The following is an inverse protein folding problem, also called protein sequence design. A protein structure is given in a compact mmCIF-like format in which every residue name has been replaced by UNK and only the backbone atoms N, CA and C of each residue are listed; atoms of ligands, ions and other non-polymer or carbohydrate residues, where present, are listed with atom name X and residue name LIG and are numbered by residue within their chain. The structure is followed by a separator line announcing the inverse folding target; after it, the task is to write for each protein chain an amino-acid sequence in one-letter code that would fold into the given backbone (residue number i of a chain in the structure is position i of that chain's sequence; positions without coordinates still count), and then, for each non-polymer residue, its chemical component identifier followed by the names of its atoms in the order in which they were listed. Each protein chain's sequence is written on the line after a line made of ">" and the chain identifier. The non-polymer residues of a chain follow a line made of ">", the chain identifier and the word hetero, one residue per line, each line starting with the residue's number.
data_IF_609513781010
#
_entry.id   IF_609513781010
#
_cell.length_a   1.000
_cell.length_b   1.000
_cell.length_c   1.000
_cell.angle_alpha   90.00
_cell.angle_beta   90.00
_cell.angle_gamma   90.00
#
_symmetry.space_group_name_H-M   'P 1'
#
loop_
_entity.id
_entity.type
_entity.pdbx_description
1 polymer ?
#
# COMPACT_ATOMS: atom_id res chain seq x y z
N UNK A 1 20.71 -17.26 -28.36
CA UNK A 1 20.34 -18.22 -27.21
C UNK A 1 20.69 -18.50 -26.10
N UNK A 2 20.43 -17.77 -25.24
CA UNK A 2 21.62 -17.78 -24.13
C UNK A 2 20.65 -18.67 -23.20
N UNK A 3 20.55 -19.64 -22.53
CA UNK A 3 20.01 -20.25 -21.68
C UNK A 3 20.43 -20.03 -20.17
N UNK A 4 20.60 -18.72 -19.97
CA UNK A 4 21.48 -18.44 -18.36
C UNK A 4 21.14 -17.27 -18.10
N UNK A 5 20.03 -16.49 -19.26
CA UNK A 5 19.17 -15.54 -18.63
C UNK A 5 18.62 -15.73 -17.23
N UNK A 6 17.69 -16.85 -16.79
CA UNK A 6 16.58 -17.75 -16.68
C UNK A 6 16.78 -17.65 -14.80
N UNK A 7 18.00 -18.03 -14.41
CA UNK A 7 17.08 -17.88 -12.52
C UNK A 7 17.27 -16.33 -12.11
N UNK A 8 17.92 -16.18 -11.99
CA UNK A 8 17.67 -14.33 -11.69
C UNK A 8 16.16 -13.79 -11.79
N UNK A 9 16.14 -13.77 -12.99
CA UNK A 9 14.70 -13.01 -13.23
C UNK A 9 13.07 -13.34 -12.64
N UNK A 10 13.51 -14.99 -12.49
CA UNK A 10 12.77 -15.36 -11.82
C UNK A 10 12.32 -15.15 -10.20
N UNK A 11 13.53 -15.62 -9.79
CA UNK A 11 14.10 -15.03 -8.46
C UNK A 11 13.57 -13.72 -8.08
N UNK A 12 14.17 -12.49 -8.59
CA UNK A 12 13.85 -11.28 -8.78
C UNK A 12 11.94 -11.51 -8.79
N UNK A 13 11.45 -12.33 -9.43
CA UNK A 13 9.75 -12.13 -9.80
C UNK A 13 9.16 -12.60 -8.56
N UNK A 14 9.56 -13.82 -8.23
CA UNK A 14 9.16 -14.18 -6.63
C UNK A 14 9.49 -13.50 -5.27
N UNK A 15 10.54 -12.96 -5.69
CA UNK A 15 10.75 -11.37 -4.21
C UNK A 15 9.33 -10.39 -4.92
N UNK A 16 9.35 -10.26 -5.55
CA UNK A 16 8.75 -8.97 -5.48
C UNK A 16 6.74 -9.24 -5.66
N UNK A 17 6.56 -10.78 -6.00
CA UNK A 17 4.90 -11.30 -5.77
C UNK A 17 5.18 -11.44 -4.02
N UNK A 18 5.62 -11.87 -3.41
CA UNK A 18 5.74 -12.11 -1.97
C UNK A 18 5.37 -10.72 -1.46
N UNK A 19 6.50 -9.27 -1.34
CA UNK A 19 6.35 -8.22 -1.40
C UNK A 19 5.41 -7.56 -1.73
N UNK A 20 4.64 -7.62 -2.64
CA UNK A 20 3.03 -7.52 -3.27
C UNK A 20 2.00 -8.19 -2.33
N UNK A 21 2.22 -9.45 -1.89
CA UNK A 21 1.55 -9.70 -0.76
C UNK A 21 1.34 -9.55 0.49
N UNK A 22 2.63 -9.03 1.51
CA UNK A 22 2.97 -8.43 2.56
C UNK A 22 2.52 -7.24 2.46
N UNK A 23 2.76 -6.48 0.86
CA UNK A 23 2.08 -5.57 1.26
C UNK A 23 0.25 -5.07 1.41
N UNK A 24 -0.41 -5.92 0.73
CA UNK A 24 -1.92 -5.98 0.57
C UNK A 24 -2.08 -6.70 1.94
N UNK A 25 -1.50 -7.32 2.51
CA UNK A 25 -1.87 -7.74 4.63
C UNK A 25 -1.50 -6.30 4.95
N UNK A 26 0.03 -5.74 5.32
CA UNK A 26 -0.16 -4.31 5.52
C UNK A 26 -1.35 -3.56 5.52
N UNK A 27 -1.86 -2.88 4.24
CA UNK A 27 -3.25 -2.37 4.10
C UNK A 27 -4.30 -2.96 4.78
N UNK A 28 -4.44 -4.29 4.37
CA UNK A 28 -5.45 -4.85 4.93
C UNK A 28 -5.41 -4.32 6.83
N UNK A 29 -4.23 -4.86 7.19
CA UNK A 29 -4.31 -4.96 9.10
C UNK A 29 -4.64 -3.51 9.10
N UNK A 30 -3.93 -2.53 8.51
CA UNK A 30 -4.51 -0.39 8.57
C UNK A 30 -5.64 -0.43 8.54
N UNK A 31 -6.64 -0.89 7.39
CA UNK A 31 -7.57 -0.21 7.36
C UNK A 31 -8.51 -0.86 8.16
N UNK A 32 -8.66 -1.75 8.46
CA UNK A 32 -9.32 -2.72 9.83
C UNK A 32 -9.13 -1.84 11.23
N UNK A 33 -7.49 -1.75 11.07
CA UNK A 33 -7.18 -0.86 12.82
C UNK A 33 -8.12 0.56 12.48
N UNK A 34 -8.11 1.27 11.35
CA UNK A 34 -8.59 2.78 11.29
C UNK A 34 -9.98 2.46 11.23
N UNK A 35 -10.57 1.41 10.68
CA UNK A 35 -12.45 1.08 10.94
C UNK A 35 -12.70 1.56 12.27
N UNK A 36 -11.67 0.04 13.22
CA UNK A 36 -12.38 -0.08 14.64
C UNK A 36 -11.91 1.47 15.27
N UNK A 37 -11.41 2.21 14.97
CA UNK A 37 -10.94 3.48 15.44
C UNK A 37 -11.91 4.40 15.10
N UNK A 38 -12.31 4.46 13.67
CA UNK A 38 -13.67 5.28 13.55
C UNK A 38 -15.14 5.15 14.14
N UNK A 39 -14.78 4.15 14.28
CA UNK A 39 -15.91 3.40 14.99
C UNK A 39 -16.53 3.70 16.34
N UNK A 40 -15.11 3.79 16.85
CA UNK A 40 -15.33 4.37 18.54
C UNK A 40 -15.16 5.91 18.78
N UNK A 41 -15.53 6.16 17.36
CA UNK A 41 -15.26 8.05 17.57
C UNK A 41 -16.06 8.60 16.72
N UNK A 42 -17.71 8.72 16.39
CA UNK A 42 -18.55 8.68 15.54
C UNK A 42 -18.60 10.44 15.48
N UNK A 43 -18.19 11.16 16.16
CA UNK A 43 -18.27 12.73 15.33
C UNK A 43 -17.31 13.01 14.23
N UNK A 44 -16.61 12.08 13.88
CA UNK A 44 -16.03 11.90 12.47
C UNK A 44 -16.38 11.18 11.48
N UNK A 45 -17.46 10.49 11.14
CA UNK A 45 -17.83 9.41 10.84
C UNK A 45 -17.53 9.40 9.36
N UNK A 46 -18.22 9.91 8.72
CA UNK A 46 -18.53 9.49 6.98
C UNK A 46 -17.58 10.14 6.25
N UNK A 47 -16.54 11.01 6.26
CA UNK A 47 -15.21 11.54 5.81
C UNK A 47 -14.24 11.00 5.79
N UNK A 48 -13.81 9.94 6.85
CA UNK A 48 -12.64 9.39 7.71
C UNK A 48 -12.78 7.73 6.82
N UNK A 49 -14.19 7.35 6.75
CA UNK A 49 -14.57 6.06 6.30
C UNK A 49 -14.24 6.10 4.93
N UNK A 50 -14.43 7.04 3.99
CA UNK A 50 -14.23 7.33 2.80
C UNK A 50 -12.51 7.47 2.27
N UNK A 51 -12.26 8.13 3.25
CA UNK A 51 -10.83 8.45 3.18
C UNK A 51 -10.01 6.96 3.65
N UNK A 52 -10.77 6.13 4.10
CA UNK A 52 -9.55 4.79 4.31
C UNK A 52 -10.15 3.97 3.75
N UNK A 53 -11.60 3.79 3.01
CA UNK A 53 -11.39 3.13 1.84
C UNK A 53 -10.81 3.33 0.74
N UNK A 54 -11.02 4.45 0.20
CA UNK A 54 -9.95 5.19 -0.86
C UNK A 54 -8.35 4.98 -0.41
N UNK A 55 -8.16 4.93 0.67
CA UNK A 55 -6.07 3.86 1.05
C UNK A 55 -6.35 2.86 0.46
N UNK A 56 -7.57 2.05 1.19
CA UNK A 56 -7.51 0.28 0.82
C UNK A 56 -7.34 0.01 -0.53
N UNK A 57 -7.91 1.09 -1.68
CA UNK A 57 -8.51 0.36 -2.85
C UNK A 57 -6.99 1.12 -3.67
N UNK A 58 -6.32 2.23 -3.48
CA UNK A 58 -5.27 2.63 -4.17
C UNK A 58 -4.06 2.01 -3.49
N UNK A 59 -3.97 0.67 -2.12
CA UNK A 59 -3.14 0.13 -1.59
C UNK A 59 -3.28 -0.98 -2.77
N UNK A 60 -4.28 -1.82 -2.75
CA UNK A 60 -4.65 -2.62 -3.66
C UNK A 60 -4.17 -3.19 -5.21
N UNK A 61 -4.73 -1.76 -5.57
CA UNK A 61 -4.30 -1.57 -7.19
C UNK A 61 -2.89 -0.98 -7.06
N UNK A 62 -1.96 -0.98 -6.04
CA UNK A 62 -0.49 -0.76 -6.04
C UNK A 62 -0.04 -2.40 -5.87
N UNK A 63 -0.97 -3.11 -5.06
CA UNK A 63 -0.13 -4.41 -4.76
C UNK A 63 -0.05 -5.18 -6.48
N UNK A 64 -1.65 -5.41 -6.53
CA UNK A 64 -1.40 -5.64 -8.26
C UNK A 64 -0.74 -5.54 -8.88
N UNK A 65 -0.42 -3.93 -9.06
CA UNK A 65 0.36 -3.20 -10.48
C UNK A 65 1.78 -4.04 -10.07
N UNK A 66 2.06 -4.47 -8.91
CA UNK A 66 3.36 -4.80 -8.79
C UNK A 66 3.74 -5.96 -9.35
N UNK A 67 2.54 -6.76 -8.47
CA UNK A 67 2.28 -8.10 -9.39
C UNK A 67 2.44 -8.31 -10.94
N UNK A 68 2.01 -7.41 -11.63
CA UNK A 68 1.95 -7.27 -13.03
C UNK A 68 3.20 -7.43 -13.21
N UNK A 69 3.82 -6.31 -13.12
CA UNK A 69 5.71 -5.76 -13.08
C UNK A 69 6.48 -6.74 -12.87
N UNK A 70 6.27 -7.26 -11.85
CA UNK A 70 6.79 -8.83 -11.65
C UNK A 70 6.78 -9.69 -12.79
N UNK A 71 5.73 -10.16 -13.03
CA UNK A 71 5.48 -11.47 -13.92
C UNK A 71 5.72 -11.17 -15.15
N UNK A 72 6.29 -9.64 -15.80
CA UNK A 72 6.49 -9.54 -17.06
C UNK A 72 8.36 -9.06 -17.10
N UNK A 73 9.16 -9.37 -16.83
CA UNK A 73 10.78 -8.91 -16.79
C UNK A 73 10.97 -8.68 -18.01
N UNK A 74 10.96 -8.79 -18.60
CA UNK A 74 11.52 -9.15 -20.23
C UNK A 74 11.02 -8.08 -21.13
N UNK A 75 11.66 -7.33 -22.04
CA UNK A 75 11.27 -6.24 -23.02
C UNK A 75 9.88 -6.71 -23.92
N UNK A 76 9.87 -7.72 -24.16
CA UNK A 76 8.96 -8.23 -25.14
C UNK A 76 7.03 -7.52 -25.09
N UNK A 77 6.86 -7.12 -23.87
CA UNK A 77 5.81 -6.16 -23.47
C UNK A 77 5.86 -5.28 -22.79
N UNK A 78 6.85 -4.59 -23.17
CA UNK A 78 7.61 -3.25 -23.20
C UNK A 78 6.17 -1.96 -22.62
N UNK A 79 4.96 -1.56 -23.24
CA UNK A 79 4.24 -0.79 -23.20
C UNK A 79 3.00 -1.31 -21.93
N UNK A 80 3.32 -3.00 -21.94
CA UNK A 80 2.28 -3.37 -20.37
C UNK A 80 2.76 -3.03 -18.97
N UNK A 81 4.35 -3.08 -18.99
CA UNK A 81 4.68 -2.88 -18.16
C UNK A 81 5.59 -1.34 -17.82
N UNK A 82 5.43 -0.27 -18.86
CA UNK A 82 5.04 0.67 -19.00
C UNK A 82 3.87 1.45 -17.98
N UNK A 83 2.79 1.01 -18.57
CA UNK A 83 1.65 1.35 -17.93
C UNK A 83 1.55 0.79 -16.79
N UNK A 84 1.58 -0.45 -15.70
CA UNK A 84 1.83 -1.18 -14.84
C UNK A 84 2.99 -0.14 -13.85
N UNK A 85 3.69 0.40 -14.39
CA UNK A 85 4.79 1.07 -13.57
C UNK A 85 3.82 2.23 -13.23
N UNK A 86 3.59 3.26 -14.11
CA UNK A 86 2.54 4.47 -14.04
C UNK A 86 1.59 4.43 -12.89
N UNK A 87 0.34 2.91 -13.51
CA UNK A 87 -0.44 2.85 -12.21
C UNK A 87 0.67 2.59 -10.79
N UNK A 88 1.27 1.69 -10.46
CA UNK A 88 2.04 1.61 -9.05
C UNK A 88 2.41 2.84 -8.43
N UNK A 89 3.32 3.66 -9.36
CA UNK A 89 3.47 5.17 -8.58
C UNK A 89 2.36 6.29 -8.86
N UNK A 90 1.49 6.32 -9.43
CA UNK A 90 -0.11 7.07 -9.48
C UNK A 90 -0.33 6.53 -7.75
N UNK A 91 -0.84 5.49 -7.77
CA UNK A 91 -1.95 4.66 -6.85
C UNK A 91 -0.60 4.54 -5.40
N UNK A 92 0.64 4.46 -5.73
CA UNK A 92 1.26 4.80 -4.27
C UNK A 92 1.40 5.78 -3.79
N UNK A 93 1.12 7.25 -4.58
CA UNK A 93 1.30 8.09 -4.39
C UNK A 93 -0.20 8.62 -3.93
N UNK A 94 -1.14 8.14 -4.14
CA UNK A 94 -2.51 8.30 -3.86
C UNK A 94 -2.44 7.81 -2.15
N UNK A 95 -1.88 6.10 -2.06
CA UNK A 95 -1.69 5.47 -1.03
C UNK A 95 -1.52 6.51 0.12
N UNK A 96 -0.10 6.99 -0.06
CA UNK A 96 0.56 8.01 0.87
C UNK A 96 -0.08 9.40 1.08
N UNK A 97 -0.25 9.83 0.25
CA UNK A 97 -1.51 11.10 0.22
C UNK A 97 -2.42 10.86 1.43
N UNK A 98 -3.43 9.89 1.13
CA UNK A 98 -4.32 9.46 2.12
C UNK A 98 -4.19 9.00 3.37
N UNK A 99 -2.85 7.83 3.40
CA UNK A 99 -1.94 7.89 4.93
C UNK A 99 -1.74 9.00 5.90
N UNK A 100 -0.44 9.99 4.89
CA UNK A 100 -0.86 11.28 5.53
C UNK A 100 -1.94 12.04 6.18
N UNK A 101 -3.09 12.34 5.27
CA UNK A 101 -4.25 12.40 5.53
C UNK A 101 -4.51 12.13 7.17
N UNK A 102 -5.10 10.63 6.77
CA UNK A 102 -5.41 9.73 8.19
C UNK A 102 -4.72 9.79 9.28
N UNK A 103 -3.51 9.91 9.13
CA UNK A 103 -2.23 10.25 10.58
C UNK A 103 -2.25 11.87 10.82
N UNK A 104 -2.80 12.82 10.14
CA UNK A 104 -2.72 13.92 10.46
C UNK A 104 -4.16 13.89 11.58
N UNK A 105 -5.32 13.42 11.00
CA UNK A 105 -6.56 13.43 11.76
C UNK A 105 -6.10 12.64 13.26
N UNK A 106 -5.69 11.10 13.07
CA UNK A 106 -5.91 10.16 14.37
C UNK A 106 -4.94 11.21 15.28
N UNK A 107 -3.64 11.64 15.16
CA UNK A 107 -2.76 12.47 16.39
C UNK A 107 -3.57 13.10 17.27
N UNK A 108 -4.49 14.13 16.86
CA UNK A 108 -5.08 14.41 18.29
C UNK A 108 -6.13 13.52 18.80
N UNK A 109 -6.61 12.82 18.38
CA UNK A 109 -6.88 11.84 18.71
C UNK A 109 -6.98 11.05 19.96
N UNK A 110 -5.02 10.90 19.67
CA UNK A 110 -4.39 9.94 20.42
C UNK A 110 -3.33 10.54 21.27
N UNK A 111 -3.32 12.50 21.03
CA UNK A 111 -2.37 13.21 21.72
C UNK A 111 -2.81 13.00 23.33
N UNK A 112 -4.39 12.70 23.83
CA UNK A 112 -4.66 12.76 25.41
C UNK A 112 -3.20 11.53 25.74
N UNK A 113 -3.04 10.69 25.33
CA UNK A 113 -1.70 9.85 26.16
C UNK A 113 -0.48 9.76 25.30
N UNK A 114 0.49 10.89 26.44
CA UNK A 114 1.92 11.25 25.52
C UNK A 114 2.86 10.34 25.02
N UNK A 115 2.74 8.98 25.45
CA UNK A 115 3.96 7.68 25.05
C UNK A 115 3.78 6.74 23.98
N UNK A 116 2.33 6.87 23.91
CA UNK A 116 1.86 5.69 22.65
C UNK A 116 2.37 5.91 21.13
N UNK A 117 2.15 7.37 20.74
CA UNK A 117 1.91 7.41 19.31
C UNK A 117 3.16 7.55 18.22
N UNK A 118 4.58 7.58 19.57
CA UNK A 118 5.58 7.70 18.59
C UNK A 118 5.95 6.34 18.62
N UNK A 119 6.04 5.51 19.32
CA UNK A 119 6.56 3.84 19.29
C UNK A 119 5.76 3.48 17.88
N UNK A 120 4.26 3.91 17.63
CA UNK A 120 3.43 3.35 16.63
C UNK A 120 4.08 3.54 15.47
N UNK A 121 4.42 5.50 15.17
CA UNK A 121 4.52 5.65 13.96
C UNK A 121 6.36 5.35 13.40
N UNK A 122 7.25 4.76 14.29
CA UNK A 122 8.63 4.10 13.98
C UNK A 122 8.05 2.64 13.93
N UNK A 123 6.86 2.08 14.44
CA UNK A 123 6.69 0.47 13.27
C UNK A 123 5.96 0.61 12.46
N UNK A 124 5.95 2.07 11.10
CA UNK A 124 5.15 1.98 9.96
C UNK A 124 6.30 2.76 9.00
#
# INVERSE_FOLDING_TARGET
>A
RSSTDSPESCIYSQIINFASFVLFITIYIRYRQLSQLIRNNPTCGKKYSQTNFLFFFCGITTAFSMSIISNFPHANVFPVRLFATYITFTASVGALYCEMLLSSWIRPLLYSRRTLPIIRTILT
#
